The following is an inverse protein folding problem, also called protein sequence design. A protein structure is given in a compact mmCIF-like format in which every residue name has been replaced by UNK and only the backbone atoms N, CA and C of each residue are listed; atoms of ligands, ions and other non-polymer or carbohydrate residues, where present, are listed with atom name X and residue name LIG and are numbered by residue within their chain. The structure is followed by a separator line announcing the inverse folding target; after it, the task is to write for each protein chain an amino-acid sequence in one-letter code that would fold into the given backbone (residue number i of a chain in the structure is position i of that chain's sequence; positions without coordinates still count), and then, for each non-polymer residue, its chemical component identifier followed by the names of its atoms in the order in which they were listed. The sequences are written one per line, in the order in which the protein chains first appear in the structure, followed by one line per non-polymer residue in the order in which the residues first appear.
data_IF_307055015226
#
_entry.id   IF_307055015226
#
_cell.length_a   1.000
_cell.length_b   1.000
_cell.length_c   1.000
_cell.angle_alpha   90.00
_cell.angle_beta   90.00
_cell.angle_gamma   90.00
#
_symmetry.space_group_name_H-M   'P 1'
#
loop_
_entity.id
_entity.type
_entity.pdbx_description
1 polymer ?
#
# COMPACT_ATOMS: atom_id res chain seq x y z
N UNK A 1 -16.21 48.66 -49.07
CA UNK A 1 -15.70 46.94 -48.73
C UNK A 1 -14.17 46.49 -48.43
N UNK A 2 -13.31 46.75 -48.49
CA UNK A 2 -12.17 46.57 -47.89
C UNK A 2 -11.91 46.58 -46.26
N UNK A 3 -12.48 47.67 -45.38
CA UNK A 3 -12.62 47.82 -44.11
C UNK A 3 -13.29 46.74 -43.36
N UNK A 4 -14.75 46.11 -44.06
CA UNK A 4 -15.53 45.12 -43.37
C UNK A 4 -15.20 43.51 -43.62
N UNK A 5 -13.99 43.39 -45.04
CA UNK A 5 -13.53 42.04 -44.88
C UNK A 5 -12.45 41.94 -43.94
N UNK A 6 -11.73 42.57 -43.67
CA UNK A 6 -10.65 43.20 -42.65
C UNK A 6 -11.23 42.58 -41.14
N UNK A 7 -12.20 43.25 -40.79
CA UNK A 7 -12.86 42.92 -40.00
C UNK A 7 -13.52 41.73 -39.28
N UNK A 8 -14.21 41.25 -40.41
CA UNK A 8 -14.15 39.59 -40.46
C UNK A 8 -12.87 38.79 -40.04
N UNK A 9 -12.32 38.77 -40.56
CA UNK A 9 -11.03 37.88 -40.83
C UNK A 9 -10.06 38.10 -39.59
N UNK A 10 -10.41 39.60 -39.32
CA UNK A 10 -9.60 39.49 -37.61
C UNK A 10 -9.95 39.00 -36.64
N UNK A 11 -12.05 39.28 -36.54
CA UNK A 11 -12.81 38.32 -35.55
C UNK A 11 -12.55 36.78 -35.75
N UNK A 12 -12.55 36.40 -36.99
CA UNK A 12 -12.27 35.01 -36.82
C UNK A 12 -11.03 34.60 -36.63
N UNK A 13 -9.61 35.38 -36.53
CA UNK A 13 -8.58 34.95 -36.26
C UNK A 13 -8.88 34.89 -34.23
N UNK A 14 -9.06 36.08 -34.28
CA UNK A 14 -9.62 36.07 -32.42
C UNK A 14 -10.66 34.50 -31.71
N UNK A 15 -10.88 34.05 -32.69
CA UNK A 15 -12.01 32.98 -32.29
C UNK A 15 -11.16 31.90 -32.34
N UNK A 16 -10.38 31.50 -33.41
CA UNK A 16 -9.60 30.18 -33.48
C UNK A 16 -8.45 30.58 -32.19
N UNK A 17 -8.07 31.55 -31.67
CA UNK A 17 -7.51 31.54 -30.82
C UNK A 17 -7.91 31.60 -29.18
N UNK A 18 -8.88 31.56 -29.46
CA UNK A 18 -9.95 31.38 -27.54
C UNK A 18 -9.71 30.15 -27.90
N UNK A 19 -9.78 29.21 -29.24
CA UNK A 19 -10.42 27.58 -28.86
C UNK A 19 -8.81 27.12 -28.54
N UNK A 20 -7.74 27.45 -28.35
CA UNK A 20 -6.55 26.94 -28.40
C UNK A 20 -6.57 26.54 -26.91
N UNK A 21 -7.33 27.06 -25.85
CA UNK A 21 -6.71 27.18 -24.42
C UNK A 21 -7.70 26.02 -23.70
N UNK A 22 -9.18 25.35 -24.33
CA UNK A 22 -9.32 24.26 -23.71
C UNK A 22 -8.85 23.10 -23.50
N UNK A 23 -7.45 22.78 -23.16
CA UNK A 23 -7.25 21.65 -23.03
C UNK A 23 -7.87 20.99 -21.61
N UNK A 24 -8.49 19.98 -21.95
CA UNK A 24 -9.21 19.56 -20.89
C UNK A 24 -8.15 18.92 -20.60
N UNK A 25 -8.47 19.12 -18.78
CA UNK A 25 -7.06 18.89 -17.97
C UNK A 25 -7.59 17.16 -17.46
N UNK A 26 -6.52 16.29 -18.45
CA UNK A 26 -6.36 14.70 -17.97
C UNK A 26 -6.82 15.05 -17.03
N UNK A 27 -7.65 13.73 -16.49
CA UNK A 27 -8.07 12.98 -15.12
C UNK A 27 -8.01 13.47 -14.31
N UNK A 28 -8.62 14.28 -13.24
CA UNK A 28 -8.89 15.00 -12.50
C UNK A 28 -9.13 13.80 -11.28
N UNK A 29 -7.94 13.13 -10.69
CA UNK A 29 -8.17 11.63 -9.47
C UNK A 29 -9.17 12.39 -8.77
N UNK A 30 -10.37 11.98 -8.48
CA UNK A 30 -11.12 11.90 -7.33
C UNK A 30 -10.92 11.00 -5.93
N UNK A 31 -10.64 11.62 -5.22
CA UNK A 31 -10.35 10.90 -3.40
C UNK A 31 -11.70 10.66 -3.30
N UNK A 32 -11.93 9.50 -2.77
CA UNK A 32 -13.41 9.10 -2.07
C UNK A 32 -13.19 8.28 -1.00
N UNK A 33 -13.79 9.21 0.30
CA UNK A 33 -13.51 8.36 1.85
C UNK A 33 -14.66 7.00 1.73
N UNK A 34 -14.13 5.97 1.63
CA UNK A 34 -15.26 5.19 1.87
C UNK A 34 -15.41 4.50 3.18
N UNK A 35 -13.93 4.27 4.20
CA UNK A 35 -14.08 4.27 5.60
C UNK A 35 -13.77 5.20 6.64
N UNK A 36 -14.17 5.69 7.41
CA UNK A 36 -13.59 6.98 8.26
C UNK A 36 -14.24 7.53 9.99
N UNK A 37 -13.84 7.68 10.29
CA UNK A 37 -14.10 8.29 11.88
C UNK A 37 -14.54 6.90 12.99
N UNK A 38 -15.64 6.36 12.71
CA UNK A 38 -16.37 5.58 13.48
C UNK A 38 -16.29 3.74 13.04
N UNK A 39 -15.98 4.43 11.48
CA UNK A 39 -16.08 3.08 10.66
C UNK A 39 -14.72 2.87 10.19
N UNK A 40 -13.75 3.55 10.50
CA UNK A 40 -12.54 3.11 10.47
C UNK A 40 -12.54 1.66 10.72
N UNK A 41 -11.42 1.17 9.66
CA UNK A 41 -11.08 -0.49 9.41
C UNK A 41 -9.95 -1.09 10.63
N UNK A 42 -9.78 -1.73 11.31
CA UNK A 42 -8.79 -2.57 11.62
C UNK A 42 -7.88 -3.12 10.27
N UNK A 43 -8.92 -3.59 9.72
CA UNK A 43 -8.19 -4.41 8.28
C UNK A 43 -9.05 -4.41 6.96
N UNK A 44 -8.64 -4.52 5.52
CA UNK A 44 -8.98 -4.70 4.73
C UNK A 44 -8.82 -5.42 3.88
N UNK A 45 -9.15 -6.33 3.19
CA UNK A 45 -9.29 -7.50 2.47
C UNK A 45 -9.85 -6.53 0.95
N UNK A 46 -8.48 -7.27 -0.30
CA UNK A 46 -8.42 -6.77 -1.03
C UNK A 46 -7.94 -8.16 -2.24
N UNK A 47 -9.34 -7.83 -3.57
CA UNK A 47 -8.97 -9.01 -4.25
C UNK A 47 -8.82 -8.40 -5.85
N UNK A 48 -7.82 -8.75 -6.16
CA UNK A 48 -7.51 -8.02 -7.65
C UNK A 48 -8.27 -8.90 -8.82
N UNK A 49 -8.92 -8.39 -9.82
CA UNK A 49 -9.72 -8.92 -11.05
C UNK A 49 -9.08 -7.84 -12.04
N UNK A 50 -9.39 -8.99 -13.54
CA UNK A 50 -9.06 -8.16 -14.26
C UNK A 50 -10.73 -8.82 -15.23
N UNK A 51 -10.59 -8.19 -16.62
CA UNK A 51 -11.65 -8.34 -17.14
C UNK A 51 -12.34 -9.99 -17.06
N UNK A 52 -11.20 -10.58 -17.33
CA UNK A 52 -10.87 -12.44 -16.98
C UNK A 52 -10.91 -13.22 -15.63
N UNK A 53 -11.53 -11.90 -15.01
CA UNK A 53 -10.89 -12.71 -13.23
C UNK A 53 -9.99 -13.22 -12.76
N UNK A 54 -8.84 -12.97 -13.47
CA UNK A 54 -7.74 -13.24 -13.02
C UNK A 54 -6.89 -11.66 -12.69
N UNK A 55 -6.50 -11.40 -11.58
CA UNK A 55 -5.27 -10.02 -11.73
C UNK A 55 -4.32 -10.25 -11.51
N UNK A 56 -3.31 -9.51 -11.78
CA UNK A 56 -1.85 -9.14 -11.64
C UNK A 56 -1.14 -8.92 -10.50
N UNK A 57 -1.61 -8.85 -9.58
CA UNK A 57 -1.37 -8.17 -8.04
C UNK A 57 -1.27 -7.03 -7.75
N UNK A 58 -0.32 -6.65 -7.25
CA UNK A 58 -0.44 -4.92 -6.59
C UNK A 58 0.83 -4.16 -6.18
N UNK A 59 0.68 -2.93 -6.65
CA UNK A 59 1.62 -2.29 -6.46
C UNK A 59 1.24 -1.31 -4.78
N UNK A 60 2.11 -0.94 -3.99
CA UNK A 60 2.33 -0.56 -2.76
C UNK A 60 3.65 0.72 -3.36
N UNK A 61 2.79 1.84 -2.79
CA UNK A 61 3.55 2.83 -2.70
C UNK A 61 2.79 4.01 -2.05
N UNK A 62 2.80 5.80 -2.52
CA UNK A 62 1.74 6.75 -1.57
C UNK A 62 1.27 7.31 -3.65
N UNK A 63 0.94 8.63 -2.71
CA UNK A 63 0.41 9.59 -3.63
C UNK A 63 0.77 10.88 -3.32
N UNK A 64 1.68 11.69 -4.49
CA UNK A 64 2.58 12.42 -3.90
C UNK A 64 1.61 13.54 -3.90
N UNK A 65 2.09 15.03 -3.69
CA UNK A 65 1.17 16.55 -3.98
C UNK A 65 0.33 16.74 -5.06
N UNK A 66 0.90 15.97 -6.36
CA UNK A 66 -0.22 15.86 -7.68
C UNK A 66 -0.71 15.00 -7.95
N UNK A 67 -1.05 13.82 -6.75
CA UNK A 67 -1.92 13.14 -6.66
C UNK A 67 -1.12 11.65 -8.03
N UNK A 68 -0.01 11.80 -8.17
CA UNK A 68 0.34 10.86 -9.02
C UNK A 68 1.64 9.80 -8.05
N UNK A 69 1.00 8.38 -8.62
CA UNK A 69 1.28 7.52 -7.34
C UNK A 69 2.80 6.93 -7.76
N UNK A 70 3.51 6.93 -6.71
CA UNK A 70 4.94 6.65 -6.68
C UNK A 70 5.12 5.58 -5.86
N UNK A 71 5.42 4.58 -6.97
CA UNK A 71 5.44 2.86 -6.25
C UNK A 71 7.05 2.77 -5.75
N UNK A 72 6.15 1.59 -4.85
CA UNK A 72 7.27 1.60 -3.81
C UNK A 72 8.14 0.04 -3.80
N UNK A 73 7.26 -0.99 -3.87
CA UNK A 73 7.21 -2.14 -4.11
C UNK A 73 5.89 -2.97 -4.65
N UNK A 74 6.03 -4.19 -4.81
CA UNK A 74 5.12 -4.79 -5.74
C UNK A 74 4.78 -6.45 -5.69
N UNK A 75 3.50 -6.80 -5.50
CA UNK A 75 3.26 -8.32 -5.75
C UNK A 75 2.46 -8.48 -6.47
N UNK A 76 2.76 -9.96 -7.16
CA UNK A 76 2.13 -10.49 -7.92
C UNK A 76 0.67 -11.61 -6.93
N UNK A 77 0.71 -11.54 -5.97
CA UNK A 77 -0.05 -11.54 -5.35
C UNK A 77 -1.85 -11.26 -5.52
N UNK A 78 -2.48 -11.84 -5.75
CA UNK A 78 -3.96 -11.49 -6.51
C UNK A 78 -4.74 -11.07 -5.21
N UNK A 79 -4.39 -11.91 -3.91
CA UNK A 79 -5.79 -11.45 -2.22
C UNK A 79 -4.30 -11.19 -1.60
N UNK A 80 -4.65 -9.84 -1.11
CA UNK A 80 -4.04 -9.11 0.00
C UNK A 80 -4.90 -8.32 1.46
N UNK A 81 -4.14 -8.85 2.03
CA UNK A 81 -4.98 -7.99 3.76
C UNK A 81 -4.55 -6.64 3.74
N UNK A 82 -4.73 -5.92 4.15
CA UNK A 82 -4.53 -4.83 4.36
C UNK A 82 -4.38 -4.47 5.73
N UNK A 83 -3.80 -3.83 7.13
CA UNK A 83 -4.19 -4.04 8.54
C UNK A 83 -3.18 -3.04 8.80
N UNK A 84 -4.01 -2.91 10.17
CA UNK A 84 -2.95 -1.52 10.95
C UNK A 84 -1.70 -2.26 11.66
N UNK A 85 -0.90 -1.74 11.74
CA UNK A 85 0.67 -2.54 12.24
C UNK A 85 -0.02 -2.89 14.47
N UNK A 86 -0.36 -3.83 14.00
CA UNK A 86 -0.90 -4.25 15.69
C UNK A 86 -0.93 -5.81 15.43
N UNK A 87 -1.06 -6.85 16.35
CA UNK A 87 -1.33 -8.32 16.53
C UNK A 87 -2.86 -8.39 15.54
N UNK A 88 -2.86 -9.35 14.32
CA UNK A 88 -3.76 -9.57 13.86
C UNK A 88 -4.12 -11.12 14.38
N UNK A 89 -5.51 -11.56 14.74
CA UNK A 89 -5.76 -13.31 14.41
C UNK A 89 -6.53 -13.74 13.62
N UNK A 90 -6.59 -14.67 12.53
CA UNK A 90 -7.24 -15.06 11.20
C UNK A 90 -7.90 -16.08 11.61
N UNK A 91 -9.08 -16.10 11.62
CA UNK A 91 -9.97 -16.93 12.16
C UNK A 91 -10.87 -16.98 10.78
N UNK A 92 -11.38 -18.43 10.38
CA UNK A 92 -12.15 -18.90 9.39
C UNK A 92 -12.37 -17.71 8.23
N UNK A 93 -10.98 -16.87 7.24
CA UNK A 93 -10.80 -16.25 6.27
C UNK A 93 -11.10 -15.16 6.65
N UNK A 94 -10.99 -14.32 7.94
CA UNK A 94 -11.29 -13.01 8.88
C UNK A 94 -10.03 -12.81 9.64
N UNK A 95 -10.03 -11.57 9.24
CA UNK A 95 -8.75 -10.67 10.75
C UNK A 95 -9.69 -10.09 11.69
N UNK A 96 -9.11 -10.40 12.83
CA UNK A 96 -9.58 -9.76 14.16
C UNK A 96 -8.59 -9.52 14.71
N UNK A 97 -8.87 -7.95 15.16
CA UNK A 97 -8.06 -7.07 16.47
C UNK A 97 -7.94 -7.88 17.74
N UNK A 98 -8.98 -8.54 18.28
CA UNK A 98 -9.27 -8.97 19.57
C UNK A 98 -9.15 -10.61 19.23
N UNK A 99 -8.47 -11.43 20.12
CA UNK A 99 -7.82 -12.69 19.99
C UNK A 99 -9.52 -13.64 20.16
N UNK A 100 -9.43 -14.54 19.16
CA UNK A 100 -11.55 -15.16 19.37
C UNK A 100 -11.14 -16.71 20.31
N UNK A 101 -11.53 -17.26 20.03
CA UNK A 101 -11.41 -18.42 21.01
C UNK A 101 -10.29 -19.47 20.02
N UNK A 102 -10.41 -19.49 19.04
CA UNK A 102 -10.26 -20.38 17.75
C UNK A 102 -9.58 -19.60 16.58
N UNK A 103 -8.55 -19.71 16.41
CA UNK A 103 -7.85 -18.93 15.38
C UNK A 103 -7.10 -20.23 14.24
N UNK A 104 -6.50 -19.45 13.17
CA UNK A 104 -5.19 -20.66 12.48
C UNK A 104 -4.20 -19.85 12.53
N UNK A 105 -4.12 -18.51 12.33
CA UNK A 105 -2.76 -17.88 12.56
C UNK A 105 -2.89 -16.95 13.19
N UNK A 106 -1.66 -16.63 13.51
CA UNK A 106 -1.50 -14.76 14.07
C UNK A 106 -0.19 -13.82 13.04
N UNK A 107 -1.10 -13.19 12.61
CA UNK A 107 0.17 -11.58 12.15
C UNK A 107 0.64 -10.86 13.39
N UNK A 108 1.77 -11.45 13.75
CA UNK A 108 2.51 -10.87 14.75
C UNK A 108 3.01 -9.35 14.30
N UNK A 109 2.67 -8.44 15.29
CA UNK A 109 3.28 -7.32 14.87
C UNK A 109 5.16 -6.35 15.71
N UNK A 110 5.48 -7.88 16.27
CA UNK A 110 6.98 -7.25 16.90
C UNK A 110 7.65 -8.17 15.92
N UNK A 111 8.78 -7.49 15.32
CA UNK A 111 9.87 -7.60 14.47
C UNK A 111 11.51 -7.95 14.89
N UNK A 112 12.08 -8.46 13.86
CA UNK A 112 13.48 -8.30 13.97
C UNK A 112 13.87 -7.31 13.02
N UNK A 113 14.24 -5.48 13.53
CA UNK A 113 14.45 -5.02 11.56
C UNK A 113 16.11 -4.80 12.15
N UNK A 114 17.02 -5.25 10.69
CA UNK A 114 18.26 -4.98 10.21
C UNK A 114 18.51 -3.65 10.63
N UNK A 115 19.51 -3.00 11.18
CA UNK A 115 20.05 -1.55 11.43
C UNK A 115 20.28 -0.90 10.33
N UNK A 116 20.71 -1.77 8.59
CA UNK A 116 21.14 -1.24 7.69
C UNK A 116 19.87 -1.13 7.24
N UNK A 117 19.98 0.60 6.58
CA UNK A 117 19.01 0.62 5.16
C UNK A 117 19.53 0.59 3.97
N UNK A 118 18.37 0.06 3.08
CA UNK A 118 18.68 -0.06 1.67
C UNK A 118 18.12 0.91 0.47
N UNK A 119 19.07 1.17 -0.69
CA UNK A 119 18.58 2.16 -1.62
C UNK A 119 17.36 1.76 -2.50
N UNK A 120 17.67 0.48 -2.39
CA UNK A 120 16.10 0.12 -3.65
C UNK A 120 15.30 -0.77 -3.19
N UNK A 121 14.46 -1.22 -3.34
CA UNK A 121 13.32 -1.98 -3.03
C UNK A 121 13.98 -3.69 -3.30
N UNK A 122 14.38 -3.63 -4.44
CA UNK A 122 14.92 -4.77 -4.82
C UNK A 122 16.32 -5.70 -3.95
N UNK A 123 17.23 -4.39 -3.65
CA UNK A 123 17.97 -4.72 -2.51
C UNK A 123 17.42 -5.50 -1.52
N UNK A 124 17.07 -4.63 -1.09
CA UNK A 124 16.19 -4.89 0.48
C UNK A 124 15.71 -6.35 0.48
N UNK A 125 15.28 -6.65 -0.61
CA UNK A 125 14.10 -7.96 -0.92
C UNK A 125 15.08 -8.98 -1.20
N UNK A 126 16.40 -8.97 -1.75
CA UNK A 126 17.03 -10.29 -1.86
C UNK A 126 18.17 -10.04 -0.06
N UNK A 127 17.81 -8.97 0.15
CA UNK A 127 17.97 -8.93 1.64
C UNK A 127 17.33 -10.04 2.50
N UNK A 128 15.91 -9.38 3.01
CA UNK A 128 14.92 -10.28 3.38
C UNK A 128 14.38 -11.99 2.67
N UNK A 129 14.74 -12.02 1.88
CA UNK A 129 14.58 -13.31 1.33
C UNK A 129 15.51 -14.40 2.03
N UNK A 130 16.81 -13.83 2.33
CA UNK A 130 17.67 -14.61 2.83
C UNK A 130 17.18 -15.69 4.41
N UNK A 131 16.57 -14.63 4.82
CA UNK A 131 15.50 -15.19 6.19
C UNK A 131 14.30 -15.42 6.39
N UNK A 132 13.39 -16.51 7.00
CA UNK A 132 12.65 -17.01 7.25
C UNK A 132 11.60 -16.00 7.88
N UNK A 133 10.57 -15.55 7.07
CA UNK A 133 9.41 -15.23 7.03
C UNK A 133 10.49 -13.58 6.77
N UNK A 134 11.06 -13.19 6.17
CA UNK A 134 11.93 -11.94 5.70
C UNK A 134 10.82 -10.68 5.02
N UNK A 135 10.79 -9.95 5.20
CA UNK A 135 9.91 -9.33 4.40
C UNK A 135 10.92 -7.11 4.42
N UNK A 136 10.27 -6.61 3.62
CA UNK A 136 10.86 -5.44 3.21
C UNK A 136 9.52 -4.57 3.73
N UNK A 137 10.19 -3.38 4.60
CA UNK A 137 9.61 -2.32 5.35
C UNK A 137 9.86 -0.88 4.11
N UNK A 138 9.17 0.34 4.28
CA UNK A 138 9.57 1.66 3.64
C UNK A 138 8.98 2.56 5.33
N UNK A 139 10.26 3.14 5.92
CA UNK A 139 10.12 3.36 7.16
C UNK A 139 10.46 5.08 7.20
N UNK A 140 10.09 6.12 6.82
CA UNK A 140 10.38 7.24 7.31
C UNK A 140 11.34 7.53 5.58
N UNK A 141 11.03 7.12 4.74
CA UNK A 141 11.50 7.37 3.52
C UNK A 141 13.08 6.42 2.91
N UNK A 142 12.97 5.10 4.34
CA UNK A 142 13.90 4.44 3.58
C UNK A 142 13.28 3.05 3.92
N UNK A 143 14.13 1.82 2.78
CA UNK A 143 13.87 0.53 2.81
C UNK A 143 14.85 -0.13 3.81
N UNK A 144 13.58 -0.89 5.13
CA UNK A 144 14.10 -1.42 5.81
C UNK A 144 14.48 -3.15 5.83
N UNK A 145 14.89 -4.15 6.15
CA UNK A 145 14.36 -5.42 6.04
C UNK A 145 13.54 -5.75 7.54
N UNK A 146 12.43 -6.52 7.93
CA UNK A 146 12.17 -6.92 8.95
C UNK A 146 12.17 -8.77 8.88
N UNK A 147 11.94 -9.20 9.51
CA UNK A 147 12.52 -10.58 9.99
C UNK A 147 11.55 -10.89 11.10
N UNK A 148 10.57 -12.02 10.79
CA UNK A 148 9.34 -12.57 11.48
C UNK A 148 8.34 -10.95 11.61
N UNK A 149 7.52 -11.80 12.21
CA UNK A 149 5.60 -11.69 12.83
C UNK A 149 4.95 -12.10 13.77
N UNK A 150 5.99 -11.86 15.07
CA UNK A 150 5.79 -12.29 16.51
C UNK A 150 4.99 -11.91 17.38
N UNK A 151 4.54 -12.70 18.33
CA UNK A 151 3.03 -11.98 19.13
C UNK A 151 3.63 -11.29 19.77
N UNK A 152 4.85 -10.86 20.69
CA UNK A 152 5.47 -10.58 21.53
C UNK A 152 6.69 -10.12 21.27
N UNK A 153 7.11 -9.18 22.28
CA UNK A 153 8.53 -8.89 22.10
C UNK A 153 9.27 -9.73 22.84
N UNK A 154 8.98 -10.78 23.92
CA UNK A 154 10.01 -12.29 24.38
C UNK A 154 9.87 -12.73 23.27
N UNK A 155 9.07 -13.30 22.03
CA UNK A 155 9.15 -13.61 21.24
C UNK A 155 9.98 -13.54 20.16
N UNK A 156 10.22 -12.30 19.74
CA UNK A 156 10.83 -11.62 18.93
C UNK A 156 12.42 -11.92 19.66
N UNK A 157 13.02 -11.32 20.98
CA UNK A 157 13.88 -11.78 21.60
C UNK A 157 14.60 -13.12 21.47
N UNK A 158 13.79 -14.15 21.51
CA UNK A 158 14.32 -15.53 21.84
C UNK A 158 14.43 -15.64 20.35
N UNK A 159 13.86 -15.33 19.53
CA UNK A 159 14.27 -15.60 17.89
C UNK A 159 15.43 -14.55 17.74
N UNK A 160 15.17 -13.67 18.31
CA UNK A 160 17.12 -12.70 17.80
C UNK A 160 18.30 -13.61 18.01
N UNK A 161 17.93 -14.03 19.49
CA UNK A 161 19.29 -14.70 19.84
C UNK A 161 19.82 -16.28 19.59
N UNK A 162 18.63 -16.67 18.64
CA UNK A 162 18.49 -17.73 17.71
C UNK A 162 19.08 -17.57 16.01
N UNK A 163 18.96 -16.40 15.95
CA UNK A 163 19.49 -16.07 14.64
C UNK A 163 20.22 -15.09 14.01
N UNK A 164 20.93 -15.52 12.83
CA UNK A 164 22.38 -14.79 12.77
C UNK A 164 22.33 -14.05 12.14
N UNK A 165 21.97 -12.84 11.77
CA UNK A 165 21.75 -11.38 11.92
C UNK A 165 22.81 -10.35 12.16
N UNK A 166 24.20 -10.98 12.90
CA UNK A 166 25.54 -9.82 13.35
C UNK A 166 25.71 -9.22 12.22
N UNK A 167 26.00 -9.36 10.90
CA UNK A 167 26.66 -9.22 9.81
C UNK A 167 25.82 -7.43 9.53
N UNK A 168 24.76 -7.13 9.74
CA UNK A 168 23.69 -5.95 10.00
C UNK A 168 23.38 -5.35 11.25
N UNK A 169 23.79 -5.93 11.91
CA UNK A 169 23.18 -5.66 13.39
C UNK A 169 21.71 -5.66 13.20
N UNK A 170 21.12 -6.11 14.34
CA UNK A 170 19.58 -6.01 14.21
C UNK A 170 18.69 -5.05 16.16
N UNK A 171 17.86 -4.62 15.76
CA UNK A 171 16.59 -4.59 16.42
C UNK A 171 15.02 -4.83 16.84
N UNK A 172 14.70 -4.83 17.96
CA UNK A 172 13.35 -5.36 17.97
C UNK A 172 12.33 -4.42 17.72
N UNK A 173 11.48 -4.19 16.67
CA UNK A 173 10.32 -3.73 16.57
C UNK A 173 9.41 -3.55 17.58
N UNK A 174 8.77 -2.97 18.00
CA UNK A 174 7.74 -3.06 18.14
C UNK A 174 6.14 -2.21 17.73
N UNK A 175 4.77 -2.84 17.37
CA UNK A 175 4.29 -2.26 17.19
C UNK A 175 3.95 -0.75 16.86
N UNK A 176 3.82 -0.40 15.60
CA UNK A 176 3.51 1.44 15.25
C UNK A 176 1.86 2.17 15.08
N UNK A 177 1.67 2.99 15.75
CA UNK A 177 0.43 3.74 15.77
C UNK A 177 0.65 4.18 14.49
N UNK A 178 1.35 4.73 13.62
CA UNK A 178 1.27 4.75 12.20
C UNK A 178 1.51 3.60 11.21
N UNK A 179 1.75 2.60 11.80
CA UNK A 179 2.29 1.45 10.62
C UNK A 179 1.08 1.07 9.74
N UNK A 180 1.22 0.18 8.68
CA UNK A 180 0.13 -0.08 7.76
C UNK A 180 1.41 -1.30 7.24
N UNK A 181 0.38 -2.74 7.50
CA UNK A 181 1.25 -3.98 7.34
C UNK A 181 0.16 -4.54 6.07
N UNK A 182 0.68 -5.18 4.99
CA UNK A 182 0.17 -5.89 4.02
C UNK A 182 0.85 -7.43 4.28
N UNK A 183 -0.38 -8.13 4.26
CA UNK A 183 0.16 -9.57 4.14
C UNK A 183 -0.80 -10.32 3.24
N UNK A 184 0.12 -11.40 2.63
CA UNK A 184 -1.30 -12.08 2.04
C UNK A 184 -2.50 -12.87 2.87
N UNK A 185 -3.59 -12.85 2.24
CA UNK A 185 -5.02 -12.90 2.51
C UNK A 185 -4.91 -14.25 3.39
N UNK A 186 -5.53 -14.63 4.60
CA UNK A 186 -5.73 -15.99 5.41
C UNK A 186 -4.08 -16.41 6.03
N UNK A 187 -3.03 -15.68 5.97
CA UNK A 187 -2.10 -16.60 5.88
C UNK A 187 -1.10 -15.29 6.74
N UNK A 188 -0.37 -15.59 7.71
CA UNK A 188 0.40 -14.76 8.34
C UNK A 188 2.20 -14.11 7.63
N UNK A 189 2.13 -14.09 5.99
CA UNK A 189 3.23 -13.62 5.15
C UNK A 189 2.93 -12.52 5.52
N UNK A 190 3.47 -11.48 5.91
CA UNK A 190 4.20 -9.78 5.07
C UNK A 190 4.13 -10.39 4.01
N UNK A 191 4.17 -9.23 3.05
CA UNK A 191 4.67 -8.68 1.72
C UNK A 191 5.23 -7.58 1.93
N UNK A 192 4.89 -6.53 2.53
CA UNK A 192 5.05 -5.19 2.84
C UNK A 192 5.11 -4.76 4.19
N UNK A 193 5.71 -3.44 4.87
CA UNK A 193 4.92 -2.70 5.60
C UNK A 193 5.44 -1.11 5.56
N UNK A 194 4.52 -0.37 5.35
CA UNK A 194 4.81 1.06 5.21
C UNK A 194 4.37 1.85 6.38
N UNK A 195 5.55 2.77 7.13
CA UNK A 195 5.30 3.98 8.40
C UNK A 195 5.98 5.20 7.79
N UNK A 196 5.01 6.19 7.64
CA UNK A 196 5.71 7.23 7.61
C UNK A 196 5.38 8.80 8.65
N UNK A 197 5.11 7.64 9.55
CA UNK A 197 4.91 9.06 10.69
C UNK A 197 3.42 10.00 10.40
N UNK A 198 2.68 9.20 9.97
CA UNK A 198 0.96 10.37 9.77
C UNK A 198 1.82 11.20 8.52
N UNK A 199 2.82 11.38 7.90
CA UNK A 199 3.09 12.83 6.89
C UNK A 199 2.30 12.11 5.27
N UNK A 200 2.49 10.31 5.25
CA UNK A 200 1.71 9.84 4.06
C UNK A 200 1.30 8.87 4.37
N UNK A 201 0.35 8.23 3.45
CA UNK A 201 -0.76 7.16 3.33
C UNK A 201 -0.27 5.89 2.65
N UNK A 202 -0.06 4.97 3.09
CA UNK A 202 -0.32 3.50 1.82
C UNK A 202 -0.87 3.87 1.01
N UNK A 203 -0.43 3.91 -0.19
CA UNK A 203 -1.21 4.06 -1.73
C UNK A 203 -1.10 2.05 -1.86
N UNK A 204 -2.42 1.54 -2.13
CA UNK A 204 -2.63 0.49 -2.83
C UNK A 204 -3.32 0.07 -4.09
N UNK A 205 -2.23 -0.07 -5.26
CA UNK A 205 -3.06 0.01 -6.98
C UNK A 205 -2.83 -1.69 -7.29
N UNK A 206 -4.12 -1.86 -8.20
CA UNK A 206 -3.75 -2.87 -8.58
C UNK A 206 -3.01 -3.21 -9.99
N UNK A 207 -2.31 -3.81 -10.22
CA UNK A 207 -0.85 -3.75 -11.12
C UNK A 207 -2.03 -4.26 -12.68
N UNK A 208 -1.78 -3.42 -14.01
CA UNK A 208 -2.32 -3.92 -15.16
C UNK A 208 -1.35 -4.36 -15.98
N UNK A 209 -1.53 -5.61 -16.87
CA UNK A 209 -0.77 -6.03 -17.42
C UNK A 209 -1.39 -5.73 -19.01
N UNK A 210 -0.92 -5.16 -19.76
CA UNK A 210 -1.19 -4.56 -21.22
C UNK A 210 -2.26 -3.57 -21.07
N UNK A 211 -2.39 -2.53 -20.46
CA UNK A 211 -3.42 -1.93 -20.45
C UNK A 211 -4.57 -2.40 -20.40
N UNK A 212 -4.95 -3.46 -20.05
CA UNK A 212 -6.30 -3.96 -19.08
C UNK A 212 -6.72 -3.30 -18.32
N UNK A 213 -8.33 -2.89 -18.05
CA UNK A 213 -8.44 -2.32 -16.68
C UNK A 213 -8.72 -3.75 -15.67
N UNK A 214 -8.18 -2.91 -14.56
CA UNK A 214 -7.77 -4.01 -13.14
C UNK A 214 -8.84 -3.58 -12.32
N UNK A 215 -9.71 -4.87 -11.80
CA UNK A 215 -10.70 -4.52 -10.59
C UNK A 215 -10.31 -4.57 -9.65
N UNK A 216 -10.23 -4.01 -8.22
CA UNK A 216 -10.20 -4.17 -6.72
C UNK A 216 -11.48 -4.49 -6.67
N UNK A 217 -11.85 -6.03 -5.77
CA UNK A 217 -13.24 -6.24 -4.69
C UNK A 217 -12.50 -5.89 -3.43
N UNK A 218 -13.56 -5.21 -2.84
CA UNK A 218 -13.31 -4.73 -1.43
C UNK A 218 -14.88 -4.70 -1.20
N UNK A 219 -15.30 -5.16 -0.16
CA UNK A 219 -16.79 -5.23 0.96
C UNK A 219 -17.80 -5.25 -0.32
N UNK A 220 -17.07 -6.27 -0.61
CA UNK A 220 -18.81 -6.71 -1.88
C UNK A 220 -18.89 -5.88 -2.89
N UNK A 221 -17.28 -4.92 -3.22
CA UNK A 221 -17.95 -4.01 -4.58
C UNK A 221 -16.78 -3.82 -5.05
N UNK A 222 -17.17 -3.61 -6.38
CA UNK A 222 -15.71 -3.24 -7.27
C UNK A 222 -15.70 -1.79 -7.27
N UNK A 223 -14.40 -1.94 -7.43
CA UNK A 223 -13.63 0.00 -7.66
C UNK A 223 -12.63 -0.46 -8.75
N UNK A 224 -12.43 1.04 -9.47
CA UNK A 224 -11.42 0.99 -10.22
C UNK A 224 -10.42 1.75 -9.66
N UNK A 225 -9.17 2.02 -10.13
CA UNK A 225 -8.11 3.01 -9.34
C UNK A 225 -7.59 1.97 -8.13
N UNK A 226 -6.69 2.97 -6.96
CA UNK A 226 -5.79 2.53 -5.78
C UNK A 226 -6.80 2.89 -5.11
N UNK A 227 -6.43 2.07 -3.74
CA UNK A 227 -7.01 2.48 -2.31
C UNK A 227 -5.59 3.17 -1.32
N UNK A 228 -6.16 4.32 -0.80
CA UNK A 228 -5.38 5.07 0.31
C UNK A 228 -5.65 4.76 1.41
N UNK A 229 -4.91 4.19 2.52
CA UNK A 229 -5.22 3.79 3.78
C UNK A 229 -3.88 5.41 4.55
N UNK A 230 -5.31 6.02 4.84
CA UNK A 230 -4.54 7.15 5.57
C UNK A 230 -5.05 6.49 7.56
N UNK A 231 -3.87 6.16 8.26
CA UNK A 231 -4.11 5.82 9.82
C UNK A 231 -4.80 7.06 10.71
N UNK A 232 -5.59 6.48 10.76
CA UNK A 232 -6.63 7.01 12.23
C UNK A 232 -6.16 6.66 14.08
N UNK A 233 -6.95 7.15 14.72
CA UNK A 233 -7.15 6.63 16.15
C UNK A 233 -7.54 5.21 15.90
N UNK A 234 -8.56 5.22 15.56
CA UNK A 234 -9.61 3.81 15.57
C UNK A 234 -9.37 2.99 14.34
N UNK A 235 -8.13 2.98 13.24
CA UNK A 235 -7.83 2.49 12.29
C UNK A 235 -7.55 3.09 11.36
N UNK A 236 -7.98 2.48 9.65
CA UNK A 236 -7.69 3.93 8.85
C UNK A 236 -9.11 3.73 7.86
#
# INVERSE_FOLDING_TARGET
MKRFRNTIILSVLLALTLCVGAQATENTMLKVGLKYGTNALFTARLQNYNDTLSGSGYEFGYYDADRSFVPLAATDEQRITVTVDSNAYVSGGVCYETRPTNYSTILGAYHIELLTAFGSYEEALAVAQSYPKGFVAYIDGEYRVRVGNHASYDESARVLSETDVLAYGAQIITPSSTGVVVSVTDTDTVLFEFDCSGLRSLGVRPRSVSGEKTVTWFSGYRYYGGFEYQRTTGGY
#
